data_IF_855445079213
#
_entry.id   IF_855445079213
#
_cell.length_a   1.000
_cell.length_b   1.000
_cell.length_c   1.000
_cell.angle_alpha   90.00
_cell.angle_beta   90.00
_cell.angle_gamma   90.00
#
_symmetry.space_group_name_H-M   'P 1'
#
loop_
_entity.id
_entity.type
_entity.pdbx_description
1 polymer ?
#
# COMPACT_ATOMS: atom_id res chain seq x y z
N UNK A 1 5.84 -23.94 -5.71
CA UNK A 1 5.98 -22.49 -5.80
C UNK A 1 5.67 -21.90 -4.51
N UNK A 2 6.65 -20.72 -4.27
CA UNK A 2 6.46 -20.43 -3.57
C UNK A 2 5.49 -19.02 -3.53
N UNK A 3 4.51 -18.78 -2.62
CA UNK A 3 3.73 -17.52 -2.36
C UNK A 3 4.42 -16.28 -1.89
N UNK A 4 3.99 -15.35 -2.84
CA UNK A 4 4.78 -13.90 -2.15
C UNK A 4 3.69 -13.35 -1.35
N UNK A 5 4.26 -12.63 -0.50
CA UNK A 5 3.12 -11.93 0.32
C UNK A 5 3.78 -10.35 0.71
N UNK A 6 2.61 -9.28 0.90
CA UNK A 6 2.76 -8.23 1.37
C UNK A 6 1.82 -7.34 2.55
N UNK A 7 2.58 -6.82 3.05
CA UNK A 7 1.90 -6.18 4.62
C UNK A 7 1.56 -4.83 3.76
N UNK A 8 0.08 -4.33 3.77
CA UNK A 8 -0.55 -2.59 2.69
C UNK A 8 -1.66 -2.29 4.32
N UNK A 9 -1.64 -1.35 3.95
CA UNK A 9 -2.62 -0.76 4.36
C UNK A 9 -4.02 -0.51 3.39
N UNK A 10 -4.86 -0.79 3.08
CA UNK A 10 -5.75 -0.53 1.83
C UNK A 10 -6.52 0.68 2.35
N UNK A 11 -7.15 1.40 1.31
CA UNK A 11 -7.84 2.43 1.23
C UNK A 11 -9.09 2.20 0.37
N UNK A 12 -10.06 1.29 0.92
CA UNK A 12 -11.02 0.81 -0.04
C UNK A 12 -12.43 1.79 -0.92
N UNK A 13 -12.11 3.24 0.29
CA UNK A 13 -13.13 3.82 -0.09
C UNK A 13 -12.58 5.28 -0.81
N UNK A 14 -11.17 4.59 -1.66
CA UNK A 14 -10.95 5.80 -2.89
C UNK A 14 -10.80 4.76 -3.60
N UNK A 15 -11.39 3.92 -3.78
CA UNK A 15 -11.82 3.03 -5.15
C UNK A 15 -12.45 3.71 -6.45
N UNK A 16 -13.24 4.17 -6.20
CA UNK A 16 -14.23 5.03 -6.80
C UNK A 16 -13.35 6.05 -7.70
N UNK A 17 -12.24 6.62 -6.90
CA UNK A 17 -11.55 7.14 -7.93
C UNK A 17 -10.38 7.06 -8.47
N UNK A 18 -9.47 5.93 -8.20
CA UNK A 18 -8.34 5.33 -8.63
C UNK A 18 -8.45 3.87 -9.44
N UNK A 19 -9.70 2.74 -8.96
CA UNK A 19 -9.53 1.69 -9.76
C UNK A 19 -9.56 1.57 -10.96
N UNK A 20 -10.54 2.56 -11.79
CA UNK A 20 -10.63 2.11 -13.16
C UNK A 20 -9.41 2.82 -13.92
N UNK A 21 -8.16 3.54 -14.00
CA UNK A 21 -7.28 4.23 -14.01
C UNK A 21 -6.25 2.17 -13.68
N UNK A 22 -6.04 1.87 -12.31
CA UNK A 22 -5.28 1.13 -12.02
C UNK A 22 -5.41 -0.44 -12.62
N UNK A 23 -6.98 -0.76 -13.02
CA UNK A 23 -7.35 -1.79 -14.13
C UNK A 23 -6.97 -1.55 -15.09
N UNK A 24 -6.94 -0.65 -15.81
CA UNK A 24 -6.17 -0.39 -16.97
C UNK A 24 -4.70 -0.05 -17.14
N UNK A 25 -4.67 0.48 -16.04
CA UNK A 25 -2.66 0.43 -16.19
C UNK A 25 -1.72 0.02 -15.57
N UNK A 26 -2.43 -0.78 -14.62
CA UNK A 26 -1.56 -1.33 -13.10
C UNK A 26 -1.29 -2.82 -13.18
N UNK A 27 -0.51 -3.23 -13.18
CA UNK A 27 0.17 -4.80 -12.78
C UNK A 27 -0.40 -5.20 -11.72
N UNK A 28 -0.47 -4.59 -10.69
CA UNK A 28 -1.74 -5.01 -9.57
C UNK A 28 -2.72 -4.30 -9.94
N UNK A 29 -3.24 -5.34 -10.37
CA UNK A 29 -4.88 -4.73 -10.56
C UNK A 29 -6.01 -4.83 -9.97
N UNK A 30 -7.26 -3.84 -9.85
CA UNK A 30 -8.24 -3.91 -8.87
C UNK A 30 -8.80 -5.52 -9.01
N UNK A 31 -8.99 -5.91 -10.29
CA UNK A 31 -9.62 -6.99 -10.83
C UNK A 31 -8.78 -8.30 -10.43
N UNK A 32 -7.64 -8.42 -9.71
CA UNK A 32 -6.38 -9.05 -9.45
C UNK A 32 -6.48 -8.90 -7.99
N UNK A 33 -7.46 -8.42 -7.11
CA UNK A 33 -7.94 -8.38 -5.77
C UNK A 33 -6.97 -7.62 -4.42
N UNK A 34 -6.34 -6.96 -5.62
CA UNK A 34 -5.23 -5.72 -4.92
C UNK A 34 -6.17 -4.07 -5.02
N UNK A 35 -6.66 -3.78 -3.53
CA UNK A 35 -7.43 -2.60 -3.44
C UNK A 35 -6.23 -1.81 -3.08
N UNK A 36 -6.88 0.04 -3.42
CA UNK A 36 -6.32 0.68 -3.26
C UNK A 36 -5.35 1.04 -2.14
N UNK A 37 -3.87 1.05 -1.79
CA UNK A 37 -3.22 0.60 -0.41
C UNK A 37 -1.74 1.66 -0.74
N UNK A 38 -1.54 1.63 0.22
CA UNK A 38 0.04 2.06 0.63
C UNK A 38 0.30 0.60 1.32
N UNK A 39 1.65 0.49 0.54
CA UNK A 39 2.85 -0.88 1.12
C UNK A 39 3.26 -0.35 2.16
N UNK A 40 3.70 -1.41 3.42
CA UNK A 40 4.31 -1.42 4.39
C UNK A 40 5.66 -2.15 4.28
N UNK A 41 5.60 -3.33 3.58
CA UNK A 41 6.31 -4.25 3.30
C UNK A 41 6.29 -5.27 2.34
N UNK A 42 6.98 -5.67 1.12
CA UNK A 42 7.25 -6.37 -0.32
C UNK A 42 8.56 -6.53 -0.53
N UNK A 43 8.70 -7.63 -0.71
CA UNK A 43 8.06 -9.15 -0.14
C UNK A 43 7.82 -9.06 1.59
N UNK A 44 7.03 -9.44 2.47
CA UNK A 44 6.96 -10.14 3.63
C UNK A 44 6.82 -11.28 3.70
N UNK A 45 7.36 -11.35 5.33
CA UNK A 45 7.24 -12.57 5.72
C UNK A 45 5.95 -13.21 6.37
N UNK A 46 5.64 -14.33 6.01
CA UNK A 46 4.15 -15.15 6.33
C UNK A 46 4.44 -15.74 7.32
N UNK A 47 4.39 -14.78 8.49
CA UNK A 47 4.15 -14.69 10.03
C UNK A 47 3.08 -13.96 10.69
N UNK A 48 1.91 -14.01 10.79
CA UNK A 48 0.84 -13.71 11.07
C UNK A 48 1.24 -13.33 12.82
N UNK A 49 1.17 -14.02 13.32
CA UNK A 49 1.19 -13.54 14.61
C UNK A 49 3.28 -12.85 15.42
N UNK A 50 3.73 -12.46 14.43
CA UNK A 50 4.90 -11.93 14.28
C UNK A 50 4.83 -10.63 13.92
N UNK A 51 3.78 -10.44 13.30
CA UNK A 51 3.17 -9.22 12.14
C UNK A 51 2.65 -8.54 13.61
N UNK A 52 1.41 -9.07 14.10
CA UNK A 52 0.50 -8.21 14.73
C UNK A 52 1.35 -7.95 15.90
N UNK A 53 2.49 -8.60 16.38
CA UNK A 53 3.17 -8.38 17.57
C UNK A 53 3.62 -6.67 17.10
N UNK A 54 4.20 -6.41 16.18
CA UNK A 54 4.52 -5.18 15.56
C UNK A 54 3.53 -4.12 15.56
N UNK A 55 2.31 -4.37 15.09
CA UNK A 55 1.35 -3.45 14.55
C UNK A 55 0.83 -3.09 15.97
N UNK A 56 0.68 -3.98 16.50
CA UNK A 56 0.16 -3.80 17.93
C UNK A 56 0.27 -2.35 18.85
N UNK A 57 1.52 -1.79 18.01
CA UNK A 57 1.97 -0.86 18.70
C UNK A 57 1.58 0.41 18.31
N UNK A 58 0.69 0.71 17.22
CA UNK A 58 0.38 1.81 16.45
C UNK A 58 -1.63 1.76 16.35
N UNK A 59 -1.81 2.95 16.40
CA UNK A 59 -2.78 3.62 15.79
C UNK A 59 -3.56 4.09 14.92
N UNK A 60 -4.96 3.94 14.63
CA UNK A 60 -5.82 4.15 13.93
C UNK A 60 -5.19 5.84 13.53
N UNK A 61 -5.17 6.45 12.37
CA UNK A 61 -4.65 7.58 11.49
C UNK A 61 -5.42 7.96 10.50
N UNK A 62 -5.92 9.78 10.77
CA UNK A 62 -6.49 10.27 9.67
C UNK A 62 -5.48 10.61 8.10
N UNK A 63 -5.82 10.15 7.26
CA UNK A 63 -5.10 10.19 5.98
C UNK A 63 -5.34 11.01 5.08
N UNK A 64 -4.30 12.17 4.55
CA UNK A 64 -4.81 12.80 3.45
C UNK A 64 -4.20 12.75 2.24
N UNK A 65 -4.33 12.73 1.16
CA UNK A 65 -3.91 12.32 -0.04
C UNK A 65 -4.03 13.84 -1.20
N UNK A 66 -3.61 14.22 -0.64
CA UNK A 66 -3.31 16.19 -1.30
C UNK A 66 -2.55 16.52 -2.63
N UNK A 67 -2.07 15.53 -3.09
CA UNK A 67 -0.83 15.58 -4.12
C UNK A 67 -0.34 14.56 -5.15
N UNK A 68 0.08 14.30 -5.94
CA UNK A 68 0.33 13.73 -6.89
C UNK A 68 1.76 13.82 -7.20
N UNK A 69 2.54 12.54 -7.21
CA UNK A 69 3.76 12.73 -7.54
C UNK A 69 4.41 11.32 -8.14
N UNK A 70 5.56 10.94 -8.79
CA UNK A 70 6.14 10.13 -9.68
C UNK A 70 7.52 9.47 -9.30
N UNK A 71 7.34 8.16 -9.99
CA UNK A 71 8.63 7.55 -10.18
C UNK A 71 8.31 7.60 -11.15
N UNK A 72 10.11 6.78 -12.06
CA UNK A 72 9.75 5.89 -12.93
C UNK A 72 8.91 5.11 -13.51
N UNK A 73 8.24 5.70 -14.22
CA UNK A 73 6.94 4.75 -14.75
C UNK A 73 6.27 4.24 -13.74
N UNK A 74 5.61 5.30 -12.71
CA UNK A 74 4.60 5.17 -11.09
C UNK A 74 4.48 6.54 -11.44
N UNK A 75 2.67 6.88 -11.30
CA UNK A 75 2.03 8.34 -10.85
C UNK A 75 1.34 7.48 -9.56
N UNK A 76 1.68 8.21 -8.62
CA UNK A 76 1.35 7.84 -7.06
C UNK A 76 0.53 8.87 -6.49
N UNK A 77 -0.45 8.73 -5.62
CA UNK A 77 -0.86 9.75 -4.46
C UNK A 77 -0.08 9.63 -3.18
N UNK A 78 0.81 11.03 -2.48
CA UNK A 78 1.34 11.04 -1.21
C UNK A 78 0.38 11.00 0.19
N UNK A 79 0.72 9.97 0.54
CA UNK A 79 -0.30 10.22 2.27
C UNK A 79 0.37 11.57 3.04
N UNK A 80 -0.35 11.77 3.60
CA UNK A 80 -0.10 12.97 5.08
C UNK A 80 -0.72 12.32 6.03
N UNK A 81 0.11 12.59 6.90
CA UNK A 81 1.60 12.09 7.13
C UNK A 81 2.08 11.24 6.82
N UNK A 82 3.08 11.52 5.92
CA UNK A 82 4.09 10.43 5.48
C UNK A 82 4.75 9.36 6.56
N UNK A 83 5.12 10.15 7.39
CA UNK A 83 5.81 9.64 8.98
C UNK A 83 5.62 8.72 9.15
N UNK A 84 3.78 8.55 9.96
CA UNK A 84 3.32 7.60 10.51
C UNK A 84 3.55 6.40 9.66
N UNK A 85 3.59 6.50 8.55
CA UNK A 85 3.95 5.09 7.56
C UNK A 85 5.39 5.01 7.85
N UNK A 86 6.01 5.85 7.63
CA UNK A 86 7.21 5.37 8.00
C UNK A 86 7.98 4.52 9.35
N UNK A 87 7.18 5.21 9.77
CA UNK A 87 7.75 4.51 11.45
C UNK A 87 6.92 3.29 11.35
N UNK A 88 5.87 2.99 11.11
CA UNK A 88 5.61 1.35 10.69
C UNK A 88 5.81 0.45 9.94
N UNK A 89 6.57 0.90 8.38
CA UNK A 89 7.72 0.53 7.75
C UNK A 89 9.07 0.14 8.11
N UNK A 90 9.47 0.81 8.97
CA UNK A 90 10.56 0.62 9.98
C UNK A 90 10.83 -0.04 10.89
N UNK A 91 9.44 -0.38 11.75
CA UNK A 91 9.45 -1.44 12.80
C UNK A 91 9.54 -2.61 12.25
N UNK A 92 8.70 -2.91 11.03
CA UNK A 92 8.68 -3.76 10.23
C UNK A 92 9.81 -4.72 9.96
N UNK A 93 10.84 -3.46 9.33
CA UNK A 93 12.13 -4.47 9.03
C UNK A 93 12.70 -4.29 9.68
N UNK A 94 12.90 -3.34 10.98
CA UNK A 94 13.71 -3.89 12.31
C UNK A 94 13.29 -5.48 12.78
N UNK A 95 12.03 -5.66 12.36
CA UNK A 95 11.44 -7.14 13.25
C UNK A 95 11.54 -7.94 12.24
N UNK A 96 11.83 -7.90 11.21
CA UNK A 96 12.42 -8.86 9.99
C UNK A 96 13.44 -8.14 9.08
N UNK A 97 14.83 -8.76 9.41
CA UNK A 97 15.87 -8.07 8.95
C UNK A 97 16.11 -9.10 7.26
N UNK A 98 15.64 -10.45 7.42
CA UNK A 98 15.89 -10.95 6.55
C UNK A 98 14.79 -11.15 5.09
N UNK A 99 14.03 -9.68 5.42
CA UNK A 99 12.99 -9.41 4.82
C UNK A 99 13.31 -8.21 3.99
N UNK A 100 14.11 -7.75 3.26
CA UNK A 100 14.68 -6.02 3.27
C UNK A 100 13.28 -5.55 1.91
N UNK A 101 12.97 -4.39 2.05
CA UNK A 101 11.74 -4.75 1.04
C UNK A 101 12.35 -4.13 -0.15
N UNK A 102 11.42 -4.57 -1.13
CA UNK A 102 11.78 -4.78 -2.38
C UNK A 102 12.75 -5.42 -2.34
N UNK A 103 13.37 -5.99 -1.86
CA UNK A 103 15.00 -6.59 -1.71
C UNK A 103 15.65 -6.05 -1.92
N UNK A 104 15.83 -4.88 -0.72
CA UNK A 104 16.99 -4.11 -0.76
C UNK A 104 17.19 -3.04 -2.09
N UNK A 105 16.38 -3.24 -3.30
CA UNK A 105 16.74 -2.20 -4.27
C UNK A 105 16.33 -0.98 -4.09
N UNK A 106 16.19 -0.21 -3.41
CA UNK A 106 15.85 0.74 -2.83
C UNK A 106 16.65 1.37 -1.60
N UNK A 107 17.27 2.45 -1.71
CA UNK A 107 17.92 2.41 -0.18
C UNK A 107 16.76 3.29 0.69
N UNK A 108 15.95 4.40 -0.33
CA UNK A 108 14.94 4.89 0.82
C UNK A 108 13.79 4.39 0.34
N UNK A 109 12.83 4.01 1.03
CA UNK A 109 11.12 4.01 1.22
C UNK A 109 10.30 4.89 0.93
N UNK A 110 9.20 5.35 0.31
CA UNK A 110 8.75 6.51 0.15
C UNK A 110 6.88 5.93 0.24
N UNK A 111 6.60 6.11 1.50
CA UNK A 111 5.16 5.83 1.26
C UNK A 111 4.38 6.52 0.04
N UNK A 112 3.39 5.54 -0.42
CA UNK A 112 2.73 5.95 -1.63
C UNK A 112 1.59 5.04 -2.03
N UNK A 113 0.55 5.63 -2.52
CA UNK A 113 -0.54 5.02 -3.23
C UNK A 113 -0.62 5.03 -4.97
N UNK A 114 -0.25 3.75 -5.48
CA UNK A 114 -0.29 4.00 -7.02
C UNK A 114 -1.75 4.00 -7.22
N UNK A 115 -1.61 5.19 -8.05
CA UNK A 115 -2.73 4.76 -9.62
C UNK A 115 -2.82 4.52 -10.63
N UNK A 116 -1.35 4.86 -11.12
CA UNK A 116 -1.31 4.72 -12.63
C UNK A 116 0.00 4.49 -13.39
N UNK A 117 0.40 3.46 -13.93
CA UNK A 117 1.57 2.80 -14.42
C UNK A 117 2.18 3.15 -16.02
N UNK A 118 0.94 4.02 -16.93
CA UNK A 118 0.69 4.51 -18.14
C UNK A 118 -0.02 5.69 -17.55
N UNK A 119 -0.05 6.29 -19.16
CA UNK A 119 -1.46 7.00 -19.74
C UNK A 119 -1.39 8.44 -18.40
N UNK A 120 -0.02 8.44 -17.38
CA UNK A 120 -0.27 9.18 -16.89
C UNK A 120 -0.86 11.39 -16.73
N UNK A 121 -0.94 11.58 -18.27
CA UNK A 121 -1.58 12.85 -19.09
C UNK A 121 -2.97 12.89 -17.99
N UNK A 122 -3.86 11.43 -18.91
CA UNK A 122 -5.18 11.17 -18.69
C UNK A 122 -5.38 11.13 -16.61
N UNK A 123 -4.61 9.90 -16.40
CA UNK A 123 -4.68 10.05 -14.61
C UNK A 123 -4.57 11.27 -13.99
N UNK A 124 -3.70 12.63 -14.39
CA UNK A 124 -3.66 13.41 -13.52
C UNK A 124 -4.49 14.45 -13.89
N UNK A 125 -5.55 14.56 -15.20
CA UNK A 125 -6.08 15.24 -15.31
C UNK A 125 -7.41 14.76 -14.67
N UNK A 126 -8.04 12.77 -14.59
CA UNK A 126 -8.84 12.75 -13.84
C UNK A 126 -9.08 12.35 -12.29
N UNK A 127 -7.69 12.69 -11.37
CA UNK A 127 -7.39 12.19 -10.15
C UNK A 127 -7.18 13.99 -9.56
N UNK A 128 -6.00 14.68 -9.92
CA UNK A 128 -6.56 16.25 -10.07
C UNK A 128 -7.30 16.74 -9.15
N UNK A 129 -8.38 16.19 -9.87
CA UNK A 129 -9.46 17.55 -9.75
C UNK A 129 -9.97 16.89 -8.93
N UNK A 130 -9.89 15.71 -8.13
CA UNK A 130 -10.81 15.04 -6.79
C UNK A 130 -9.52 15.23 -5.68
N UNK A 131 -8.74 16.03 -5.95
CA UNK A 131 -8.09 16.30 -4.57
C UNK A 131 -8.21 17.34 -3.68
N UNK A 132 -8.42 17.38 -2.48
CA UNK A 132 -7.50 16.40 -1.59
C UNK A 132 -8.75 15.46 -1.77
N UNK A 133 -8.20 13.96 -1.44
CA UNK A 133 -8.90 13.02 -0.70
C UNK A 133 -8.66 12.73 0.47
N UNK A 134 -9.65 12.29 1.47
CA UNK A 134 -9.84 11.74 2.91
C UNK A 134 -9.70 10.73 3.17
N UNK A 135 -8.85 9.85 4.05
CA UNK A 135 -9.60 8.78 4.61
C UNK A 135 -8.81 8.54 5.48
N UNK A 136 -9.05 7.33 6.22
CA UNK A 136 -8.02 6.84 7.77
C UNK A 136 -7.52 5.22 7.18
N UNK A 137 -6.42 5.53 7.63
CA UNK A 137 -5.57 3.89 8.02
C UNK A 137 -6.12 3.34 9.55
N UNK A 138 -7.22 2.52 9.16
CA UNK A 138 -7.75 1.93 10.17
C UNK A 138 -7.25 0.51 10.52
N UNK A 139 -6.86 -0.70 9.34
CA UNK A 139 -6.27 -1.47 9.05
C UNK A 139 -4.77 -1.78 8.34
N UNK A 140 -4.24 -2.87 8.76
CA UNK A 140 -3.30 -3.78 7.88
C UNK A 140 -3.61 -4.75 7.43
N UNK A 141 -3.20 -5.14 5.95
CA UNK A 141 -3.32 -6.49 5.59
C UNK A 141 -1.95 -7.38 5.35
N UNK A 142 -2.47 -8.79 5.45
CA UNK A 142 -1.77 -9.45 4.84
C UNK A 142 -1.58 -10.17 3.66
N UNK A 143 -1.25 -10.07 2.70
CA UNK A 143 -2.35 -10.57 1.17
C UNK A 143 -0.69 -11.49 0.91
N UNK A 144 -1.73 -12.90 -0.24
CA UNK A 144 -0.71 -13.55 -0.68
C UNK A 144 -1.03 -13.36 -2.18
N UNK A 145 0.32 -13.67 -2.88
CA UNK A 145 0.08 -13.40 -4.20
C UNK A 145 0.92 -15.15 -4.81
N UNK A 146 -0.21 -15.68 -5.04
CA UNK A 146 -0.35 -17.09 -5.59
C UNK A 146 -0.19 -17.35 -7.15
N UNK A 147 -1.24 -17.96 -6.98
CA UNK A 147 -1.55 -18.70 -9.06
C UNK A 147 -2.26 -17.87 -9.26
N UNK A 148 -2.45 -17.88 -10.93
CA UNK A 148 -3.47 -16.92 -11.70
C UNK A 148 -3.82 -15.47 -11.23
N UNK A 149 -1.92 -14.68 -11.01
CA UNK A 149 -1.86 -13.41 -10.87
C UNK A 149 -2.70 -12.93 -9.95
N UNK A 150 -3.35 -13.82 -8.68
CA UNK A 150 -4.66 -12.49 -8.30
C UNK A 150 -3.70 -12.95 -6.45
N UNK A 151 -4.18 -11.45 -6.03
CA UNK A 151 -3.93 -11.92 -4.55
C UNK A 151 -5.06 -12.04 -3.38
N UNK A 152 -4.87 -12.61 -2.14
CA UNK A 152 -5.78 -12.65 -1.41
C UNK A 152 -5.53 -11.99 0.03
N UNK A 153 -6.55 -12.23 0.73
CA UNK A 153 -6.75 -11.56 2.41
C UNK A 153 -6.18 -13.07 3.12
N UNK A 154 -4.86 -13.00 3.69
CA UNK A 154 -4.20 -13.96 4.53
C UNK A 154 -4.97 -13.83 6.48
N UNK A 155 -5.32 -12.34 6.33
CA UNK A 155 -5.00 -11.81 7.79
C UNK A 155 -5.04 -10.42 7.64
N UNK A 156 -6.00 -9.78 8.83
CA UNK A 156 -6.29 -8.82 8.52
C UNK A 156 -5.80 -8.14 10.17
N UNK A 157 -5.39 -6.85 10.51
CA UNK A 157 -4.85 -6.60 11.44
C UNK A 157 -5.20 -5.02 11.92
N UNK A 158 -6.00 -4.92 12.79
CA UNK A 158 -6.78 -4.09 13.47
C UNK A 158 -5.98 -2.82 14.08
N UNK A 159 -6.00 -1.50 13.61
CA UNK A 159 -4.93 -0.46 14.15
C UNK A 159 -6.20 0.47 15.09
N UNK A 160 -5.30 0.37 16.14
CA UNK A 160 -6.03 0.94 17.35
C UNK A 160 -6.74 1.78 17.58
N UNK A 161 -8.23 1.84 18.24
CA UNK A 161 -8.86 3.48 17.81
C UNK A 161 -8.32 4.77 19.05
N UNK A 162 -7.93 5.49 18.41
CA UNK A 162 -7.80 6.93 19.38
C UNK A 162 -8.60 7.37 19.71
#
# INVERSE_FOLDING_TARGET
MNATHAIVVPFEGLASVVDDLRERTCVSKPSHGMPPHVTLLYPAPRDVEAIAEVLVAFSAFEVVFARLDRFPGTLWLAPEPAERFQRVIEALVRRFPDHPPYDGAFAEIVPHLTVAQSAFDEAVVSVEMRLPLRSRAERAVLLEHAEAEHWREVASFELEAV
#
